data_IF_557722703741
#
_entry.id   IF_557722703741
#
_cell.length_a   1.000
_cell.length_b   1.000
_cell.length_c   1.000
_cell.angle_alpha   90.00
_cell.angle_beta   90.00
_cell.angle_gamma   90.00
#
_symmetry.space_group_name_H-M   'P 1'
#
loop_
_entity.id
_entity.type
_entity.pdbx_description
1 polymer ?
#
# COMPACT_ATOMS: atom_id res chain seq x y z
N UNK A 1 21.03 -50.04 3.35
CA UNK A 1 20.98 -48.24 3.61
C UNK A 1 19.75 -47.94 3.57
N UNK A 2 19.27 -47.77 5.08
CA UNK A 2 17.96 -47.38 5.21
C UNK A 2 17.72 -45.71 4.69
N UNK A 3 17.12 -45.31 4.21
CA UNK A 3 16.73 -43.62 3.42
C UNK A 3 15.83 -43.40 4.75
N UNK A 4 16.38 -42.55 5.46
CA UNK A 4 15.41 -42.04 6.76
C UNK A 4 14.78 -40.84 6.14
N UNK A 5 13.60 -41.06 5.43
CA UNK A 5 12.44 -40.01 4.99
C UNK A 5 11.77 -39.56 6.04
N UNK A 6 11.83 -39.34 7.31
CA UNK A 6 12.01 -38.70 8.50
C UNK A 6 12.71 -37.57 8.46
N UNK A 7 13.79 -37.14 8.13
CA UNK A 7 14.58 -35.76 8.15
C UNK A 7 14.01 -35.01 6.68
N UNK A 8 13.45 -35.23 5.59
CA UNK A 8 13.10 -34.85 4.21
C UNK A 8 11.49 -34.20 5.08
N UNK A 9 10.65 -35.43 5.88
CA UNK A 9 9.48 -35.00 5.89
C UNK A 9 9.25 -33.94 7.46
N UNK A 10 10.69 -33.54 8.08
CA UNK A 10 10.58 -32.89 9.07
C UNK A 10 11.25 -31.79 8.79
N UNK A 11 11.65 -31.60 7.47
CA UNK A 11 12.06 -30.00 6.93
C UNK A 11 10.98 -29.97 6.14
N UNK A 12 10.39 -30.36 5.63
CA UNK A 12 8.86 -29.99 4.40
C UNK A 12 7.90 -29.14 6.16
N UNK A 13 7.35 -30.02 7.06
CA UNK A 13 6.85 -29.95 8.01
C UNK A 13 6.88 -28.58 8.68
N UNK A 14 8.22 -27.94 8.84
CA UNK A 14 8.96 -27.39 9.51
C UNK A 14 8.54 -25.64 8.64
N UNK A 15 9.17 -26.04 7.47
CA UNK A 15 8.94 -24.95 6.34
C UNK A 15 7.65 -24.57 6.20
N UNK A 16 6.18 -25.77 6.11
CA UNK A 16 4.77 -25.39 5.78
C UNK A 16 4.63 -24.53 7.42
N UNK A 17 4.98 -25.00 8.36
CA UNK A 17 4.74 -24.45 9.35
C UNK A 17 5.17 -22.67 9.88
N UNK A 18 6.53 -22.34 9.46
CA UNK A 18 7.29 -21.01 8.86
C UNK A 18 6.41 -20.21 8.16
N UNK A 19 6.09 -20.94 6.88
CA UNK A 19 5.37 -19.80 5.79
C UNK A 19 3.91 -19.82 6.11
N UNK A 20 3.21 -20.88 7.14
CA UNK A 20 1.85 -20.26 7.40
C UNK A 20 2.00 -19.67 8.53
N UNK A 21 2.84 -19.52 9.44
CA UNK A 21 3.03 -18.28 10.51
C UNK A 21 3.23 -16.87 9.80
N UNK A 22 4.52 -16.90 8.48
CA UNK A 22 4.72 -15.48 7.79
C UNK A 22 2.93 -15.42 7.27
N UNK A 23 2.46 -16.15 6.82
CA UNK A 23 1.11 -15.58 5.92
C UNK A 23 0.15 -15.21 6.89
N UNK A 24 -0.20 -15.55 8.32
CA UNK A 24 -0.78 -14.92 9.21
C UNK A 24 0.09 -13.74 9.71
N UNK A 25 0.84 -13.55 9.86
CA UNK A 25 1.88 -11.88 9.94
C UNK A 25 1.19 -11.05 8.88
N UNK A 26 1.51 -11.69 7.89
CA UNK A 26 2.02 -10.68 6.52
C UNK A 26 0.16 -10.40 6.31
N UNK A 27 -0.88 -11.53 6.70
CA UNK A 27 -2.71 -10.94 6.34
C UNK A 27 -2.76 -9.77 7.64
N UNK A 28 -2.15 -9.69 8.39
CA UNK A 28 -2.39 -9.02 9.26
C UNK A 28 -2.07 -7.49 9.17
N UNK A 29 -0.33 -7.52 8.26
CA UNK A 29 -0.04 -6.23 8.13
C UNK A 29 -1.19 -5.98 6.99
N UNK A 30 -1.39 -6.42 6.22
CA UNK A 30 -2.31 -6.38 4.52
C UNK A 30 -3.63 -5.53 5.08
N UNK A 31 -4.34 -6.51 6.47
CA UNK A 31 -5.52 -5.97 6.88
C UNK A 31 -5.28 -4.42 7.75
N UNK A 32 -4.78 -4.38 8.36
CA UNK A 32 -3.84 -3.37 9.42
C UNK A 32 -3.70 -2.05 8.42
N UNK A 33 -3.29 -2.01 7.12
CA UNK A 33 -2.88 -0.97 6.45
C UNK A 33 -3.73 -0.89 5.24
N UNK A 34 -5.26 -1.74 5.66
CA UNK A 34 -5.95 -1.60 4.08
C UNK A 34 -6.61 -0.44 4.10
N UNK A 35 -6.67 0.51 2.95
CA UNK A 35 -6.98 1.61 2.48
C UNK A 35 -8.60 1.65 2.61
N UNK A 36 -9.08 2.46 3.80
CA UNK A 36 -10.46 2.77 4.49
C UNK A 36 -10.57 3.76 3.77
N UNK A 37 -11.88 3.40 3.20
CA UNK A 37 -12.88 4.51 2.26
C UNK A 37 -12.77 5.99 3.35
N UNK A 38 -13.11 5.71 4.52
CA UNK A 38 -13.06 6.93 5.75
C UNK A 38 -12.05 7.77 5.74
N UNK A 39 -10.59 7.56 5.19
CA UNK A 39 -9.84 8.45 4.53
C UNK A 39 -10.11 9.34 3.85
N UNK A 40 -10.49 8.79 2.57
CA UNK A 40 -10.88 9.73 1.73
C UNK A 40 -12.11 10.38 1.95
N UNK A 41 -13.07 9.80 2.62
CA UNK A 41 -14.20 10.89 2.78
C UNK A 41 -14.18 11.76 3.69
N UNK A 42 -13.10 11.75 5.05
CA UNK A 42 -12.18 12.64 5.84
C UNK A 42 -11.67 13.63 4.77
N UNK A 43 -11.40 13.23 3.83
CA UNK A 43 -9.88 14.54 3.38
C UNK A 43 -11.32 15.26 2.26
N UNK A 44 -11.57 14.48 1.58
CA UNK A 44 -13.04 15.40 1.20
C UNK A 44 -13.84 16.04 1.77
N UNK A 45 -14.42 15.65 2.57
CA UNK A 45 -15.06 16.74 3.99
C UNK A 45 -14.54 17.55 4.02
N UNK A 46 -13.03 17.07 4.23
CA UNK A 46 -11.99 18.18 4.88
C UNK A 46 -11.54 19.38 3.93
N UNK A 47 -11.88 19.23 2.62
CA UNK A 47 -11.35 20.03 1.16
C UNK A 47 -12.92 21.11 1.14
N UNK A 48 -13.81 19.75 1.31
CA UNK A 48 -15.59 20.84 0.63
C UNK A 48 -15.39 22.10 1.90
N UNK A 49 -14.79 21.56 3.56
CA UNK A 49 -15.46 22.73 3.96
C UNK A 49 -13.93 23.72 3.90
N UNK A 50 -13.20 23.40 3.24
CA UNK A 50 -12.30 25.23 3.19
C UNK A 50 -12.79 25.70 2.32
N UNK A 51 -13.69 25.43 1.04
CA UNK A 51 -14.48 25.83 -0.22
C UNK A 51 -15.44 26.49 0.32
N UNK A 52 -15.67 27.49 1.28
CA UNK A 52 -16.46 28.49 2.12
C UNK A 52 -16.51 29.74 1.09
N UNK A 53 -17.01 29.94 1.18
CA UNK A 53 -17.58 31.89 -0.36
C UNK A 53 -16.75 32.97 1.33
N UNK A 54 -16.84 32.68 2.15
CA UNK A 54 -16.09 33.39 3.40
C UNK A 54 -14.35 33.31 3.15
N UNK A 55 -14.12 32.16 3.25
CA UNK A 55 -12.57 31.92 3.07
C UNK A 55 -12.06 32.70 1.81
N UNK A 56 -13.02 32.09 0.51
CA UNK A 56 -12.33 32.34 -0.95
C UNK A 56 -12.27 33.90 -0.58
N UNK A 57 -13.61 34.81 -0.21
CA UNK A 57 -13.59 36.48 -0.38
C UNK A 57 -12.74 36.70 0.48
N UNK A 58 -12.01 36.44 1.89
CA UNK A 58 -11.25 36.91 2.70
C UNK A 58 -9.62 36.18 1.57
N UNK A 59 -9.04 35.56 0.92
CA UNK A 59 -8.49 35.22 0.16
C UNK A 59 -8.26 36.17 -0.90
N UNK A 60 -9.03 36.56 -1.84
CA UNK A 60 -9.47 37.67 -3.10
C UNK A 60 -8.77 38.57 -1.83
N UNK A 61 -9.54 39.47 -1.24
CA UNK A 61 -8.83 40.71 -0.57
C UNK A 61 -7.65 40.63 0.25
N UNK A 62 -7.25 39.26 0.40
CA UNK A 62 -5.67 39.38 0.80
C UNK A 62 -4.62 39.53 -0.47
N UNK A 63 -4.96 38.69 -1.45
CA UNK A 63 -4.90 39.07 -2.80
C UNK A 63 -4.49 40.39 -3.58
N UNK A 64 -5.68 41.16 -3.31
CA UNK A 64 -5.82 42.43 -3.63
C UNK A 64 -4.64 43.30 -3.17
N UNK A 65 -4.46 43.05 -1.70
CA UNK A 65 -3.62 43.94 -1.12
C UNK A 65 -2.53 43.54 -0.99
N UNK A 66 -1.75 42.09 -2.13
CA UNK A 66 -0.52 41.91 -2.25
C UNK A 66 -0.20 42.04 -4.07
N UNK A 67 1.15 43.16 -3.86
CA UNK A 67 1.56 43.95 -5.55
C UNK A 67 2.12 42.87 -5.87
N UNK A 68 2.24 41.24 -5.50
CA UNK A 68 3.40 40.57 -6.15
C UNK A 68 1.67 39.55 -6.77
N UNK A 69 0.72 39.67 -6.52
CA UNK A 69 -0.55 38.78 -6.97
C UNK A 69 -0.72 38.85 -8.35
N UNK A 70 -1.62 38.26 -8.92
CA UNK A 70 -2.11 38.27 -10.17
C UNK A 70 -3.79 39.68 -10.20
N UNK A 71 -3.68 40.15 -10.84
CA UNK A 71 -4.91 41.35 -10.65
C UNK A 71 -6.20 41.03 -10.73
N UNK A 72 -6.78 40.91 -9.49
CA UNK A 72 -7.98 40.11 -9.11
C UNK A 72 -9.30 40.93 -10.49
N UNK A 73 -9.05 41.86 -10.76
CA UNK A 73 -10.21 41.46 -11.90
C UNK A 73 -9.70 40.46 -13.10
N UNK A 74 -8.68 39.90 -13.28
CA UNK A 74 -8.68 38.35 -14.04
C UNK A 74 -9.35 37.32 -13.38
N UNK A 75 -9.66 36.85 -12.29
CA UNK A 75 -10.64 36.16 -11.55
C UNK A 75 -11.82 36.16 -12.03
N UNK A 76 -12.30 34.89 -12.02
CA UNK A 76 -13.76 34.62 -13.01
C UNK A 76 -14.48 35.22 -11.20
N UNK A 77 -15.71 35.18 -11.46
CA UNK A 77 -16.51 35.56 -10.14
C UNK A 77 -16.83 34.73 -9.28
N UNK A 78 -16.68 35.31 -8.25
CA UNK A 78 -16.71 34.58 -6.43
C UNK A 78 -17.48 32.64 -6.40
N UNK A 79 -18.54 33.37 -7.42
CA UNK A 79 -19.48 32.05 -7.58
C UNK A 79 -19.05 30.95 -8.27
N UNK A 80 -18.76 31.36 -9.40
CA UNK A 80 -18.08 30.89 -10.37
C UNK A 80 -16.71 29.85 -10.38
N UNK A 81 -15.70 30.79 -9.57
CA UNK A 81 -14.91 29.81 -9.05
C UNK A 81 -14.87 29.07 -7.73
N UNK A 82 -15.80 29.04 -7.03
CA UNK A 82 -16.56 27.98 -6.21
C UNK A 82 -17.15 26.90 -6.66
N UNK A 83 -18.03 26.90 -7.86
CA UNK A 83 -18.02 25.85 -8.82
C UNK A 83 -17.27 25.03 -9.70
N UNK A 84 -16.63 26.01 -10.27
CA UNK A 84 -15.15 25.32 -10.94
C UNK A 84 -14.32 24.10 -9.93
N UNK A 85 -14.04 25.14 -8.84
CA UNK A 85 -13.09 24.25 -7.47
C UNK A 85 -14.16 22.99 -6.98
N UNK A 86 -15.28 23.42 -6.70
CA UNK A 86 -16.30 22.13 -6.41
C UNK A 86 -16.59 21.23 -7.08
N UNK A 87 -16.51 21.37 -8.68
CA UNK A 87 -16.54 20.35 -9.47
C UNK A 87 -15.28 19.66 -9.85
N UNK A 88 -14.45 20.46 -9.66
CA UNK A 88 -12.67 19.70 -9.69
C UNK A 88 -12.86 18.94 -8.89
N UNK A 89 -12.73 19.25 -7.17
CA UNK A 89 -12.72 18.72 -6.10
C UNK A 89 -13.18 17.00 -6.08
N UNK A 90 -14.89 16.93 -6.71
CA UNK A 90 -15.91 16.21 -6.65
C UNK A 90 -15.10 15.24 -7.68
N UNK A 91 -14.67 16.04 -9.01
CA UNK A 91 -14.16 14.94 -9.92
C UNK A 91 -12.92 14.06 -9.70
N UNK A 92 -12.04 14.64 -8.89
CA UNK A 92 -10.98 13.98 -8.00
C UNK A 92 -11.48 13.02 -6.97
N UNK A 93 -12.22 13.14 -6.23
CA UNK A 93 -12.77 12.26 -5.01
C UNK A 93 -13.58 10.97 -5.96
N UNK A 94 -14.22 10.82 -7.01
CA UNK A 94 -14.49 10.57 -8.16
C UNK A 94 -13.63 9.40 -8.29
N UNK A 95 -12.65 9.80 -9.36
CA UNK A 95 -11.14 9.26 -9.57
C UNK A 95 -10.78 8.23 -8.48
N UNK A 96 -10.19 9.26 -7.61
CA UNK A 96 -9.82 8.75 -6.01
C UNK A 96 -10.77 7.10 -6.10
N UNK A 97 -12.41 7.28 -5.67
CA UNK A 97 -12.96 6.15 -5.44
C UNK A 97 -12.98 5.62 -6.89
N UNK A 98 -13.09 5.58 -7.85
CA UNK A 98 -12.59 4.62 -8.76
C UNK A 98 -11.59 3.57 -8.58
N UNK A 99 -10.71 4.59 -8.74
CA UNK A 99 -9.48 4.22 -8.13
C UNK A 99 -8.96 3.52 -7.00
N UNK A 100 -10.15 2.74 -6.14
CA UNK A 100 -9.75 2.14 -5.06
C UNK A 100 -9.76 1.09 -5.09
N UNK A 101 -10.61 0.15 -5.83
CA UNK A 101 -10.79 -0.98 -6.11
C UNK A 101 -9.33 -1.61 -7.02
N UNK A 102 -8.87 -1.00 -7.54
CA UNK A 102 -7.33 -1.09 -8.16
C UNK A 102 -6.52 -1.22 -7.44
N UNK A 103 -6.27 -0.04 -6.71
CA UNK A 103 -5.18 -0.28 -5.52
C UNK A 103 -4.93 -1.29 -4.38
N UNK A 104 -6.22 -1.54 -3.89
CA UNK A 104 -6.54 -2.13 -3.03
C UNK A 104 -6.38 -3.77 -3.41
N UNK A 105 -6.47 -4.27 -4.88
CA UNK A 105 -5.85 -5.56 -5.12
C UNK A 105 -4.55 -4.83 -5.59
N UNK A 106 -4.06 -4.51 -5.99
CA UNK A 106 -2.80 -4.25 -6.12
C UNK A 106 -1.96 -4.32 -4.91
N UNK A 107 -1.92 -3.54 -3.81
CA UNK A 107 -1.80 -4.09 -2.44
C UNK A 107 -1.80 -5.17 -1.80
N UNK A 108 -2.96 -5.94 -2.10
CA UNK A 108 -3.12 -7.75 -2.19
C UNK A 108 -2.33 -8.32 -2.72
N UNK A 109 -2.43 -8.06 -3.91
CA UNK A 109 -1.12 -8.66 -5.03
C UNK A 109 0.31 -8.86 -4.90
N UNK A 110 0.70 -7.34 -4.41
CA UNK A 110 1.82 -6.84 -4.23
C UNK A 110 2.48 -7.68 -2.58
N UNK A 111 1.57 -7.57 -1.58
CA UNK A 111 1.54 -8.71 -0.30
C UNK A 111 1.70 -10.05 -0.89
N UNK A 112 0.46 -10.83 -1.16
CA UNK A 112 0.60 -12.25 -1.64
C UNK A 112 2.01 -12.18 -2.73
N UNK A 113 2.38 -11.56 -3.47
CA UNK A 113 3.83 -11.91 -4.17
C UNK A 113 4.88 -11.79 -3.48
N UNK A 114 5.38 -11.11 -2.33
CA UNK A 114 6.45 -10.77 -2.19
C UNK A 114 5.99 -11.94 -0.93
N UNK A 115 4.80 -12.44 -0.32
CA UNK A 115 4.85 -13.54 0.45
C UNK A 115 5.06 -14.79 0.00
N UNK A 116 4.72 -15.55 -1.04
CA UNK A 116 5.15 -16.63 -2.00
C UNK A 116 6.74 -16.27 -2.91
N UNK A 117 7.19 -15.21 -2.46
CA UNK A 117 8.58 -15.24 -3.05
C UNK A 117 9.17 -15.50 -1.90
N UNK A 118 9.11 -14.79 -0.58
CA UNK A 118 9.67 -14.98 0.67
C UNK A 118 9.79 -16.57 1.04
N UNK A 119 8.79 -17.40 1.19
CA UNK A 119 8.40 -18.80 1.41
C UNK A 119 9.23 -19.93 0.47
N UNK A 120 8.87 -19.34 -0.74
CA UNK A 120 10.13 -20.03 -1.85
C UNK A 120 11.57 -19.82 -1.56
N UNK A 121 12.21 -18.47 -1.21
CA UNK A 121 13.59 -18.67 -1.15
C UNK A 121 13.76 -19.29 0.20
N UNK A 122 12.84 -19.18 1.30
CA UNK A 122 12.87 -19.98 2.37
C UNK A 122 13.23 -21.59 2.12
N UNK A 123 12.42 -22.19 1.36
CA UNK A 123 12.29 -23.41 0.58
C UNK A 123 13.94 -23.67 0.31
N UNK A 124 14.17 -23.02 -0.80
CA UNK A 124 15.30 -23.13 -1.32
C UNK A 124 16.64 -22.86 -0.24
N UNK A 125 16.57 -21.85 0.65
CA UNK A 125 17.73 -21.68 1.22
C UNK A 125 18.04 -23.28 2.20
N UNK A 126 16.79 -23.87 3.10
CA UNK A 126 16.96 -24.91 4.11
C UNK A 126 17.35 -26.03 3.11
N UNK A 127 16.62 -26.03 2.20
CA UNK A 127 17.29 -27.21 0.52
C UNK A 127 18.85 -27.29 0.63
N UNK A 128 19.26 -25.92 -0.10
CA UNK A 128 20.71 -25.87 0.21
C UNK A 128 21.58 -25.74 1.20
N UNK A 129 21.48 -25.43 2.50
CA UNK A 129 21.99 -25.81 4.03
C UNK A 129 22.32 -27.40 4.03
N UNK A 130 20.84 -28.22 3.87
CA UNK A 130 20.74 -29.83 3.87
C UNK A 130 21.91 -30.41 2.67
N UNK A 131 21.94 -29.56 1.42
CA UNK A 131 22.95 -30.16 0.46
C UNK A 131 24.65 -29.77 0.70
N UNK A 132 24.54 -28.77 1.82
CA UNK A 132 26.25 -28.68 1.98
C UNK A 132 26.51 -29.27 3.12
N UNK A 133 25.84 -29.45 4.31
CA UNK A 133 25.86 -30.25 5.13
C UNK A 133 26.29 -31.84 4.98
N UNK A 134 25.63 -32.41 3.43
CA UNK A 134 26.08 -33.99 3.14
C UNK A 134 27.06 -33.80 2.45
N UNK A 135 26.90 -32.73 1.98
CA UNK A 135 28.61 -32.25 0.73
C UNK A 135 29.76 -32.66 1.96
N UNK A 136 29.67 -32.17 2.99
CA UNK A 136 30.67 -32.48 3.85
C UNK A 136 31.17 -33.40 4.60
N UNK A 137 29.59 -34.49 4.80
CA UNK A 137 29.65 -35.64 5.69
C UNK A 137 30.17 -36.61 4.82
N UNK A 138 29.91 -36.72 3.65
CA UNK A 138 30.85 -37.91 2.28
C UNK A 138 32.14 -37.58 2.60
N UNK A 139 33.03 -37.04 3.38
CA UNK A 139 34.09 -36.99 3.37
C UNK A 139 34.92 -38.22 3.46
N UNK A 140 34.95 -39.57 3.15
CA UNK A 140 35.94 -40.90 3.74
C UNK A 140 36.96 -40.18 4.47
N UNK A 141 36.71 -40.50 6.08
CA UNK A 141 38.19 -40.42 6.95
C UNK A 141 38.69 -41.98 5.77
N UNK A 142 40.15 -41.16 5.70
CA UNK A 142 41.30 -42.07 5.08
C UNK A 142 41.89 -42.76 6.58
#
# INVERSE_FOLDING_TARGET
MAFNIRSRAGWFRLWVLAVVLMGAVTTFFIVSQYPDDKWIQIDHRMQMEKLTPERLARERTLLEKNPYSQPVEKLPPLEEHLTQLRAATQSEYEQALAALPHQRLMHVVVGISAWVTASIGLFVLGWLIGWVIRGFRNSPAN
#
